data_IF_205752899144
#
_entry.id   IF_205752899144
#
_cell.length_a   1.000
_cell.length_b   1.000
_cell.length_c   1.000
_cell.angle_alpha   90.00
_cell.angle_beta   90.00
_cell.angle_gamma   90.00
#
_symmetry.space_group_name_H-M   'P 1'
#
loop_
_entity.id
_entity.type
_entity.pdbx_description
1 polymer ?
#
# COMPACT_ATOMS: atom_id res chain seq x y z
N UNK A 1 -3.09 -12.95 -7.67
CA UNK A 1 -4.23 -12.80 -8.81
C UNK A 1 -4.25 -11.18 -7.64
N UNK A 2 -4.71 -10.28 -8.49
CA UNK A 2 -4.97 -8.85 -7.75
C UNK A 2 -6.66 -9.38 -6.85
N UNK A 3 -6.58 -9.04 -5.38
CA UNK A 3 -7.65 -9.38 -4.87
C UNK A 3 -9.12 -8.28 -5.30
N UNK A 4 -10.23 -8.76 -5.00
CA UNK A 4 -11.09 -7.76 -4.76
C UNK A 4 -11.07 -6.85 -3.69
N UNK A 5 -11.89 -5.81 -4.39
CA UNK A 5 -11.43 -4.42 -3.07
C UNK A 5 -12.07 -4.86 -2.13
N UNK A 6 -13.25 -5.81 -1.95
CA UNK A 6 -14.22 -6.28 -0.67
C UNK A 6 -12.89 -7.22 -0.30
N UNK A 7 -12.10 -7.78 -0.34
CA UNK A 7 -11.20 -8.87 0.05
C UNK A 7 -10.11 -8.25 1.10
N UNK A 8 -10.06 -7.02 1.27
CA UNK A 8 -8.86 -6.44 1.88
C UNK A 8 -9.40 -5.51 3.33
N UNK A 9 -8.40 -6.09 4.29
CA UNK A 9 -8.85 -5.66 5.35
C UNK A 9 -7.77 -5.43 6.62
N UNK A 10 -7.75 -4.75 7.09
CA UNK A 10 -6.64 -4.65 7.80
C UNK A 10 -5.97 -5.55 8.78
N UNK A 11 -4.57 -5.23 8.36
CA UNK A 11 -3.54 -6.25 8.70
C UNK A 11 -2.61 -6.04 9.84
N UNK A 12 -2.30 -7.00 10.85
CA UNK A 12 -1.75 -6.59 11.61
C UNK A 12 -0.33 -7.59 11.84
N UNK A 13 0.89 -7.19 11.77
CA UNK A 13 2.36 -7.75 11.70
C UNK A 13 2.52 -7.73 12.94
N UNK A 14 3.25 -8.68 13.90
CA UNK A 14 3.74 -7.99 15.14
C UNK A 14 5.42 -9.08 14.42
N UNK A 15 6.27 -7.43 14.43
CA UNK A 15 7.53 -7.62 13.77
C UNK A 15 8.64 -8.25 14.64
N UNK A 16 8.84 -7.48 15.75
CA UNK A 16 9.36 -7.78 16.39
C UNK A 16 9.39 -7.68 18.42
N UNK A 17 9.54 -8.37 19.10
CA UNK A 17 9.23 -8.75 20.61
C UNK A 17 10.97 -8.54 21.22
N UNK A 18 10.89 -7.47 22.07
CA UNK A 18 11.96 -7.52 23.58
C UNK A 18 11.52 -7.93 24.28
N UNK A 19 12.17 -8.29 25.16
CA UNK A 19 12.34 -8.03 26.69
C UNK A 19 13.16 -8.79 27.38
N UNK A 20 13.31 -8.54 28.67
CA UNK A 20 14.37 -9.21 29.50
C UNK A 20 15.45 -9.53 29.29
N UNK A 21 16.37 -9.75 30.64
CA UNK A 21 18.15 -9.15 30.09
C UNK A 21 18.67 -10.42 30.98
N UNK A 22 18.06 -11.94 31.58
CA UNK A 22 18.63 -12.63 31.99
C UNK A 22 17.61 -13.94 31.77
N UNK A 23 17.94 -15.42 31.87
CA UNK A 23 17.27 -16.11 31.90
C UNK A 23 16.68 -16.98 32.79
N UNK A 24 16.73 -16.21 34.27
CA UNK A 24 16.46 -17.13 35.42
C UNK A 24 16.07 -15.60 35.96
N UNK A 25 15.47 -14.26 35.28
CA UNK A 25 14.79 -13.53 35.77
C UNK A 25 13.44 -13.72 35.07
N UNK A 26 12.04 -12.96 35.77
CA UNK A 26 11.27 -12.60 34.99
C UNK A 26 11.27 -11.55 34.87
N UNK A 27 11.11 -10.71 33.51
CA UNK A 27 11.24 -9.42 32.56
C UNK A 27 10.57 -8.45 33.57
N UNK A 28 11.06 -7.62 33.87
CA UNK A 28 10.54 -6.35 34.39
C UNK A 28 9.65 -5.38 33.27
N UNK A 29 10.22 -5.45 31.98
CA UNK A 29 10.14 -4.40 30.73
C UNK A 29 10.07 -6.02 29.20
N UNK A 30 9.22 -5.49 28.57
CA UNK A 30 8.80 -6.20 27.46
C UNK A 30 8.69 -5.05 26.26
N UNK A 31 8.81 -4.97 25.29
CA UNK A 31 8.46 -4.10 23.92
C UNK A 31 8.31 -5.12 22.81
N UNK A 32 7.09 -4.52 22.02
CA UNK A 32 6.64 -5.19 20.75
C UNK A 32 6.00 -4.03 19.94
N UNK A 33 6.79 -4.57 18.53
CA UNK A 33 6.39 -3.36 17.52
C UNK A 33 5.53 -4.38 16.32
N UNK A 34 4.61 -3.35 16.23
CA UNK A 34 3.59 -4.05 14.80
C UNK A 34 3.71 -2.58 13.73
N UNK A 35 3.61 -3.70 12.70
CA UNK A 35 3.22 -2.83 11.22
C UNK A 35 1.50 -3.19 11.25
N UNK A 36 0.94 -2.38 11.41
CA UNK A 36 -0.46 -2.36 10.99
C UNK A 36 -0.71 -1.51 9.76
N UNK A 37 -1.30 -2.21 8.67
CA UNK A 37 -1.65 -1.32 7.24
C UNK A 37 -3.59 -1.70 7.45
N UNK A 38 -3.84 -0.38 8.14
CA UNK A 38 -5.43 -0.44 7.94
C UNK A 38 -6.20 0.14 6.11
N UNK A 39 -7.44 0.01 6.21
CA UNK A 39 -8.03 0.05 4.96
C UNK A 39 -8.85 1.73 5.42
N UNK A 40 -9.32 1.96 4.35
CA UNK A 40 -9.97 3.75 3.98
C UNK A 40 -11.41 3.53 5.28
N UNK A 41 -12.19 2.52 5.70
CA UNK A 41 -12.74 2.32 6.53
C UNK A 41 -12.45 2.33 8.05
N UNK A 42 -10.69 1.96 8.13
CA UNK A 42 -10.42 2.07 9.53
C UNK A 42 -9.58 3.20 9.64
N UNK A 43 -9.90 3.87 10.89
CA UNK A 43 -8.86 4.88 11.20
C UNK A 43 -7.79 4.03 12.23
N UNK A 44 -6.42 5.42 12.19
CA UNK A 44 -5.55 5.27 13.03
C UNK A 44 -5.91 5.35 14.45
N UNK A 45 -7.02 6.40 14.85
CA UNK A 45 -7.92 6.76 16.07
C UNK A 45 -8.23 5.35 16.48
N UNK A 46 -8.90 5.22 15.41
CA UNK A 46 -9.58 3.42 16.13
C UNK A 46 -9.15 2.23 16.54
N UNK A 47 -7.78 2.23 15.95
CA UNK A 47 -6.60 1.16 16.12
C UNK A 47 -6.11 1.61 17.78
N UNK A 48 -6.00 2.88 17.77
CA UNK A 48 -5.32 3.61 19.35
C UNK A 48 -6.48 3.44 20.41
N UNK A 49 -7.49 3.41 19.97
CA UNK A 49 -8.57 3.18 21.11
C UNK A 49 -8.28 1.62 21.51
N UNK A 50 -8.23 0.62 20.51
CA UNK A 50 -8.03 -0.62 21.08
C UNK A 50 -6.59 -0.75 22.09
N UNK A 51 -5.60 -0.04 21.58
CA UNK A 51 -4.56 -0.40 22.31
C UNK A 51 -4.64 0.11 23.58
N UNK A 52 -5.47 1.62 23.93
CA UNK A 52 -5.53 2.26 25.08
C UNK A 52 -6.92 1.56 25.60
N UNK A 53 -7.17 0.76 25.55
CA UNK A 53 -7.94 -0.49 26.45
C UNK A 53 -7.34 -1.06 27.60
N UNK A 54 -5.81 -1.60 27.38
CA UNK A 54 -5.05 -2.04 28.14
C UNK A 54 -4.18 -1.03 29.04
N UNK A 55 -4.67 -1.21 30.17
CA UNK A 55 -4.25 -0.18 31.40
C UNK A 55 -2.60 0.55 31.56
N UNK A 56 -1.81 -1.32 31.25
CA UNK A 56 -0.28 -1.02 32.00
C UNK A 56 0.46 -0.54 30.82
N UNK A 57 0.07 -0.43 29.56
CA UNK A 57 0.69 -0.33 28.18
C UNK A 57 0.72 0.92 27.71
N UNK A 58 1.76 1.82 27.34
CA UNK A 58 2.70 2.58 26.85
C UNK A 58 2.59 2.45 25.49
N UNK A 59 2.20 3.45 24.90
CA UNK A 59 2.58 3.08 23.18
C UNK A 59 3.23 4.45 22.43
N UNK A 60 4.07 4.13 21.25
CA UNK A 60 4.54 5.34 20.35
C UNK A 60 4.01 4.98 19.51
N UNK A 61 3.51 6.35 18.39
CA UNK A 61 3.62 5.98 16.88
C UNK A 61 4.56 5.99 16.44
N UNK A 62 5.41 5.50 16.00
CA UNK A 62 6.68 5.45 14.86
C UNK A 62 6.34 6.06 13.83
N UNK A 63 5.10 5.53 13.15
CA UNK A 63 4.78 5.99 12.10
C UNK A 63 3.43 6.23 11.60
N UNK A 64 2.54 7.15 11.25
CA UNK A 64 1.54 7.23 10.53
C UNK A 64 1.48 7.98 9.49
N UNK A 65 1.00 6.50 8.11
CA UNK A 65 0.60 6.84 7.16
C UNK A 65 -0.34 6.92 6.72
N UNK A 66 -0.87 7.32 5.61
CA UNK A 66 -2.03 8.12 5.34
C UNK A 66 -2.91 6.72 4.48
N UNK A 67 -3.67 6.75 4.43
CA UNK A 67 -4.73 5.84 2.98
C UNK A 67 -4.75 6.78 1.70
N UNK A 68 -4.38 6.25 0.56
CA UNK A 68 -5.35 7.09 -0.55
C UNK A 68 -6.01 6.29 -1.21
N UNK A 69 -6.97 7.12 -1.68
CA UNK A 69 -7.87 6.70 -2.92
C UNK A 69 -7.84 7.21 -4.15
N UNK A 70 -7.47 6.68 -5.13
CA UNK A 70 -7.61 6.94 -6.53
C UNK A 70 -9.09 7.64 -6.81
N UNK A 71 -9.21 8.74 -7.36
CA UNK A 71 -10.70 8.90 -7.76
C UNK A 71 -11.13 8.76 -9.12
N UNK A 72 -11.59 7.78 -9.43
CA UNK A 72 -11.77 7.11 -10.90
C UNK A 72 -12.85 8.08 -11.48
N UNK A 73 -13.28 8.86 -11.13
CA UNK A 73 -13.95 9.47 -11.75
C UNK A 73 -13.40 10.87 -12.61
N UNK A 74 -12.23 11.43 -11.77
CA UNK A 74 -11.30 12.42 -12.35
C UNK A 74 -11.00 11.77 -14.00
N UNK A 75 -11.07 13.00 -14.67
CA UNK A 75 -10.72 12.90 -16.26
C UNK A 75 -9.61 12.77 -16.49
N UNK A 76 -8.42 12.55 -16.10
CA UNK A 76 -6.92 12.34 -15.95
C UNK A 76 -6.40 10.77 -15.73
N UNK A 77 -7.54 10.49 -14.83
CA UNK A 77 -7.63 8.92 -14.36
C UNK A 77 -8.02 8.04 -15.35
N UNK A 78 -9.56 8.51 -16.02
CA UNK A 78 -10.14 8.08 -17.04
C UNK A 78 -9.19 7.56 -18.22
N UNK A 79 -8.34 8.72 -18.54
CA UNK A 79 -7.39 9.23 -19.58
C UNK A 79 -6.81 8.11 -19.53
N UNK A 80 -6.00 7.81 -18.46
CA UNK A 80 -4.98 6.73 -18.41
C UNK A 80 -5.71 5.70 -18.34
N UNK A 81 -7.14 5.26 -17.67
CA UNK A 81 -7.43 3.90 -17.94
C UNK A 81 -7.31 3.25 -19.18
N UNK A 82 -8.16 4.42 -20.15
CA UNK A 82 -8.52 4.47 -21.59
C UNK A 82 -7.33 3.86 -22.28
N UNK A 83 -6.11 4.60 -21.78
CA UNK A 83 -4.76 4.65 -22.86
C UNK A 83 -4.33 2.52 -22.86
N UNK A 84 -4.19 2.41 -21.14
CA UNK A 84 -3.86 0.60 -20.70
C UNK A 84 -4.98 -0.07 -21.39
N UNK A 85 -6.25 0.23 -21.43
CA UNK A 85 -7.10 -0.68 -21.86
C UNK A 85 -6.89 -0.80 -23.43
N UNK A 86 -6.58 0.03 -23.96
CA UNK A 86 -6.35 0.20 -25.93
C UNK A 86 -5.18 -0.71 -26.09
N UNK A 87 -4.06 -0.18 -25.02
CA UNK A 87 -3.03 -1.16 -25.10
C UNK A 87 -2.88 -2.26 -24.82
N UNK A 88 -3.23 -2.97 -23.94
CA UNK A 88 -3.83 -4.30 -23.83
C UNK A 88 -4.83 -5.06 -23.98
N UNK A 89 -5.97 -4.40 -24.87
CA UNK A 89 -6.64 -4.77 -25.31
C UNK A 89 -7.58 -5.85 -25.25
N UNK A 90 -7.90 -5.23 -23.52
CA UNK A 90 -8.96 -5.57 -22.50
C UNK A 90 -9.10 -4.52 -21.50
N UNK A 91 -10.23 -4.83 -21.08
CA UNK A 91 -10.88 -4.08 -19.78
C UNK A 91 -10.02 -4.09 -18.72
N UNK A 92 -9.48 -3.63 -17.78
CA UNK A 92 -8.40 -3.58 -16.70
C UNK A 92 -9.35 -3.72 -15.62
N UNK A 93 -8.85 -4.55 -14.43
CA UNK A 93 -9.79 -4.47 -13.09
C UNK A 93 -8.27 -3.45 -12.12
N UNK A 94 -9.08 -2.82 -11.06
CA UNK A 94 -8.60 -2.33 -9.80
C UNK A 94 -8.58 -2.76 -9.12
N UNK A 95 -7.46 -2.70 -7.96
CA UNK A 95 -7.88 -3.36 -6.97
C UNK A 95 -6.99 -2.28 -5.61
N UNK A 96 -7.06 -2.45 -4.42
CA UNK A 96 -6.02 -2.15 -3.51
C UNK A 96 -5.18 -2.61 -3.46
N UNK A 97 -3.90 -2.04 -2.92
CA UNK A 97 -2.73 -2.20 -2.41
C UNK A 97 -2.41 -1.70 -1.19
N UNK A 98 -2.35 -2.97 -0.57
CA UNK A 98 -1.71 -3.02 0.70
C UNK A 98 -0.10 -2.25 1.24
N UNK A 99 0.85 -1.81 0.21
CA UNK A 99 1.95 -1.54 0.37
C UNK A 99 2.46 -0.29 0.32
N UNK A 100 2.71 0.62 1.30
CA UNK A 100 2.79 2.17 1.19
C UNK A 100 3.91 1.97 -0.13
N UNK A 101 3.52 3.45 -0.49
CA UNK A 101 3.61 3.91 -1.88
C UNK A 101 3.95 5.52 -1.72
N UNK A 102 5.00 5.83 -2.28
CA UNK A 102 5.35 7.96 -2.33
C UNK A 102 4.28 8.52 -3.29
N UNK A 103 3.52 7.97 -3.69
CA UNK A 103 2.18 8.30 -4.45
C UNK A 103 1.45 8.96 -3.43
N UNK A 104 1.25 8.73 -2.34
CA UNK A 104 0.47 8.82 -1.00
C UNK A 104 1.16 10.95 -1.04
N UNK A 105 2.06 11.44 -1.19
CA UNK A 105 2.62 12.89 -1.05
C UNK A 105 2.18 13.46 -2.07
N UNK A 106 2.02 13.44 -3.33
CA UNK A 106 1.06 12.95 -4.29
C UNK A 106 -0.56 13.65 -3.74
N UNK A 107 -0.93 12.74 -3.97
CA UNK A 107 -2.25 12.64 -3.35
C UNK A 107 -2.94 13.58 -2.49
N UNK A 108 -1.71 14.10 -1.26
CA UNK A 108 -2.59 14.90 -0.45
C UNK A 108 -2.24 16.46 -0.45
N UNK A 109 -1.41 16.31 -1.88
CA UNK A 109 -1.60 17.92 -2.82
C UNK A 109 -3.13 17.65 -4.05
N UNK A 110 -3.41 17.27 -3.70
CA UNK A 110 -4.92 17.21 -4.71
C UNK A 110 -4.41 16.41 -6.13
N UNK A 111 -3.44 16.12 -6.35
CA UNK A 111 -2.75 15.98 -8.06
C UNK A 111 -3.59 14.35 -7.89
N UNK A 112 -4.37 13.95 -8.97
CA UNK A 112 -4.86 12.89 -9.57
C UNK A 112 -3.71 11.68 -9.63
N UNK A 113 -3.80 10.27 -8.32
CA UNK A 113 -2.64 9.48 -8.40
C UNK A 113 -3.68 8.15 -8.40
N UNK A 114 -2.19 7.21 -9.42
CA UNK A 114 -2.92 6.54 -9.51
C UNK A 114 -1.31 5.23 -10.04
N UNK A 115 -1.51 4.13 -9.17
CA UNK A 115 -0.33 3.51 -9.18
C UNK A 115 -0.09 2.51 -10.16
N UNK A 116 0.66 1.91 -10.79
CA UNK A 116 0.63 0.66 -11.62
C UNK A 116 2.23 0.15 -11.81
N UNK A 117 2.32 -0.76 -11.50
CA UNK A 117 3.49 -1.56 -11.59
C UNK A 117 3.48 -2.66 -12.26
N UNK A 118 4.84 -2.73 -13.21
CA UNK A 118 5.22 -4.14 -14.15
C UNK A 118 5.08 -5.28 -13.63
N UNK A 119 4.75 -6.27 -14.28
CA UNK A 119 4.50 -7.63 -13.19
C UNK A 119 5.74 -8.09 -13.08
N UNK A 120 6.19 -8.14 -11.55
CA UNK A 120 6.82 -8.70 -10.91
C UNK A 120 6.60 -9.47 -9.96
N UNK A 121 7.94 -9.95 -9.43
CA UNK A 121 7.80 -11.16 -8.81
C UNK A 121 8.85 -11.29 -7.53
N UNK A 122 8.54 -11.31 -6.22
CA UNK A 122 9.37 -11.36 -4.72
C UNK A 122 10.13 -10.45 -4.77
N UNK A 123 9.13 -9.45 -4.49
CA UNK A 123 9.21 -8.03 -4.13
C UNK A 123 10.50 -8.29 -2.69
N UNK A 124 11.83 -7.22 -2.90
CA UNK A 124 12.55 -7.14 -1.93
C UNK A 124 13.13 -8.38 -1.03
N UNK A 125 13.57 -9.46 -2.33
CA UNK A 125 14.16 -10.83 -2.30
C UNK A 125 15.69 -10.87 -3.14
N UNK A 126 16.40 -11.00 -3.11
CA UNK A 126 17.57 -11.43 -4.05
C UNK A 126 17.17 -11.92 -5.11
N UNK A 127 15.92 -12.56 -5.37
CA UNK A 127 15.63 -13.31 -6.23
C UNK A 127 14.68 -12.38 -7.34
N UNK A 128 14.26 -11.36 -7.08
CA UNK A 128 13.37 -10.25 -7.34
C UNK A 128 13.36 -10.40 -8.88
N UNK A 129 12.82 -10.73 -9.49
CA UNK A 129 12.84 -9.95 -10.91
C UNK A 129 11.28 -9.60 -11.62
N UNK A 130 11.62 -9.03 -12.51
CA UNK A 130 10.80 -8.07 -13.54
C UNK A 130 10.24 -9.06 -14.97
N UNK A 131 9.30 -8.84 -15.45
CA UNK A 131 9.29 -9.61 -16.32
C UNK A 131 9.12 -8.45 -17.65
N UNK A 132 10.59 -8.71 -18.81
CA UNK A 132 10.51 -7.33 -19.62
C UNK A 132 9.00 -7.04 -20.76
N UNK A 133 8.66 -8.33 -21.05
CA UNK A 133 7.62 -7.72 -22.15
C UNK A 133 6.65 -6.51 -21.29
N UNK A 134 6.35 -7.06 -20.11
CA UNK A 134 5.50 -5.88 -19.07
C UNK A 134 6.17 -4.56 -19.01
N UNK A 135 7.20 -4.18 -18.75
CA UNK A 135 7.78 -3.10 -18.93
C UNK A 135 7.58 -2.13 -20.07
N UNK A 136 7.64 -3.12 -21.52
CA UNK A 136 7.73 -2.86 -22.83
C UNK A 136 6.03 -2.29 -22.90
N UNK A 137 5.38 -3.19 -22.29
CA UNK A 137 3.81 -2.60 -22.02
C UNK A 137 4.15 -1.74 -21.88
N UNK A 138 3.90 -1.01 -20.19
CA UNK A 138 4.11 -0.15 -19.60
C UNK A 138 4.48 1.37 -20.36
N UNK A 139 5.55 1.06 -20.92
CA UNK A 139 6.24 2.18 -21.67
C UNK A 139 5.30 2.50 -22.63
N UNK A 140 4.27 1.53 -23.68
CA UNK A 140 3.67 1.39 -24.62
C UNK A 140 2.15 2.66 -24.02
N UNK A 141 1.93 2.14 -22.78
CA UNK A 141 1.07 3.09 -22.19
C UNK A 141 1.10 4.46 -21.56
N UNK A 142 2.52 4.11 -21.12
CA UNK A 142 2.78 6.09 -20.49
C UNK A 142 2.89 6.48 -22.23
N UNK A 143 3.52 6.01 -23.34
CA UNK A 143 3.93 6.75 -24.47
C UNK A 143 2.41 7.37 -25.19
N UNK A 144 1.38 6.75 -25.04
CA UNK A 144 0.08 6.93 -25.38
C UNK A 144 -0.53 7.48 -24.82
N UNK A 145 -0.40 7.84 -23.13
CA UNK A 145 -1.37 8.39 -22.50
C UNK A 145 -0.78 9.83 -22.39
N UNK A 146 0.59 10.19 -22.72
CA UNK A 146 1.03 11.44 -22.97
C UNK A 146 0.82 12.16 -24.04
N UNK A 147 0.72 11.06 -25.04
CA UNK A 147 0.16 11.76 -26.64
C UNK A 147 -1.09 12.03 -26.65
N UNK A 148 -1.82 11.43 -25.97
CA UNK A 148 -2.74 12.09 -25.60
C UNK A 148 -3.59 13.33 -25.51
N UNK A 149 -2.26 13.91 -24.89
CA UNK A 149 -2.64 14.91 -24.38
C UNK A 149 -2.25 16.33 -25.09
N UNK A 150 -1.61 15.56 -26.63
CA UNK A 150 -1.52 16.64 -27.44
C UNK A 150 -2.68 16.95 -28.37
#
# INVERSE_FOLDING_TARGET
MPKDSSEYKTTINLSKIIGGTQINCVPDYAEAYFDIRHISTDSTESIIKCVAEFEDIDYEILLDGKVFKTDLDNNLIKNYISACESVLNKKIKYSGCESTSDAIYFYEKGIPTIIMNPIGYYPHNPKEYVNKNSLITLYKIYDKFINNFK
#
